data_IF_867434984699
#
_entry.id   IF_867434984699
#
_cell.length_a   1.000
_cell.length_b   1.000
_cell.length_c   1.000
_cell.angle_alpha   90.00
_cell.angle_beta   90.00
_cell.angle_gamma   90.00
#
_symmetry.space_group_name_H-M   'P 1'
#
loop_
_entity.id
_entity.type
_entity.pdbx_description
1 polymer ?
#
# COMPACT_ATOMS: atom_id res chain seq x y z
N UNK A 1 -26.30 -8.08 -16.09
CA UNK A 1 -25.57 -6.84 -16.11
C UNK A 1 -24.06 -7.23 -15.48
N UNK A 2 -23.59 -7.56 -14.80
CA UNK A 2 -22.60 -7.80 -14.00
C UNK A 2 -21.26 -7.76 -14.82
N UNK A 3 -21.24 -8.66 -16.44
CA UNK A 3 -20.46 -9.17 -16.88
C UNK A 3 -19.71 -8.21 -17.50
N UNK A 4 -19.59 -7.23 -17.78
CA UNK A 4 -19.01 -6.02 -18.75
C UNK A 4 -18.25 -5.14 -17.98
N UNK A 5 -17.96 -5.08 -16.70
CA UNK A 5 -17.13 -3.87 -16.12
C UNK A 5 -15.77 -4.45 -15.98
N UNK A 6 -15.15 -4.26 -16.88
CA UNK A 6 -13.41 -3.89 -16.67
C UNK A 6 -13.14 -3.31 -15.10
N UNK A 7 -11.86 -3.92 -14.70
CA UNK A 7 -10.96 -3.53 -13.66
C UNK A 7 -10.39 -1.94 -14.29
N UNK A 8 -10.24 -1.39 -13.08
CA UNK A 8 -9.42 -0.24 -13.51
C UNK A 8 -9.04 0.73 -12.47
N UNK A 9 -7.62 1.53 -12.82
CA UNK A 9 -6.73 2.04 -11.46
C UNK A 9 -6.45 3.90 -12.63
N UNK A 10 -7.67 4.73 -12.18
CA UNK A 10 -7.89 6.02 -12.70
C UNK A 10 -7.16 7.34 -11.85
N UNK A 11 -6.69 7.79 -12.23
CA UNK A 11 -5.92 8.94 -11.22
C UNK A 11 -6.53 10.08 -12.23
N UNK A 12 -6.94 11.64 -11.35
CA UNK A 12 -7.25 12.63 -11.61
C UNK A 12 -6.67 13.46 -13.25
N UNK A 13 -5.23 13.12 -12.64
CA UNK A 13 -4.55 13.94 -13.78
C UNK A 13 -4.90 13.65 -15.52
N UNK A 14 -5.14 12.22 -15.29
CA UNK A 14 -5.40 11.17 -16.73
C UNK A 14 -7.24 11.59 -16.90
N UNK A 15 -7.96 11.47 -16.12
CA UNK A 15 -9.23 11.40 -16.18
C UNK A 15 -10.25 12.08 -16.20
N UNK A 16 -9.67 13.79 -15.82
CA UNK A 16 -10.34 14.99 -15.76
C UNK A 16 -11.77 15.20 -15.66
N UNK A 17 -12.13 14.78 -16.88
CA UNK A 17 -13.90 15.43 -17.35
C UNK A 17 -14.46 13.95 -16.37
N UNK A 18 -13.95 13.05 -16.30
CA UNK A 18 -15.16 12.38 -15.47
C UNK A 18 -15.15 12.74 -14.12
N UNK A 19 -13.64 13.19 -13.62
CA UNK A 19 -13.53 13.64 -11.92
C UNK A 19 -14.49 14.75 -11.99
N UNK A 20 -14.48 15.35 -12.55
CA UNK A 20 -15.27 16.80 -12.72
C UNK A 20 -16.68 16.85 -12.73
N UNK A 21 -17.21 16.00 -13.69
CA UNK A 21 -18.75 15.55 -13.23
C UNK A 21 -18.85 14.70 -11.92
N UNK A 22 -18.15 13.59 -11.68
CA UNK A 22 -18.33 13.23 -10.08
C UNK A 22 -18.63 14.21 -9.10
N UNK A 23 -17.47 15.24 -9.03
CA UNK A 23 -17.63 16.18 -8.32
C UNK A 23 -19.20 17.65 -8.31
N UNK A 24 -19.08 17.64 -9.69
CA UNK A 24 -20.25 18.66 -9.86
C UNK A 24 -21.67 17.81 -9.48
N UNK A 25 -21.48 16.57 -10.23
CA UNK A 25 -22.81 15.78 -9.78
C UNK A 25 -23.53 15.19 -8.52
N UNK A 26 -22.33 14.64 -7.60
CA UNK A 26 -22.68 14.17 -6.35
C UNK A 26 -21.77 14.87 -5.33
N UNK A 27 -20.76 15.99 -5.89
CA UNK A 27 -20.21 16.49 -4.32
C UNK A 27 -19.48 15.81 -4.27
N UNK A 28 -18.12 14.65 -5.00
CA UNK A 28 -17.43 13.80 -4.82
C UNK A 28 -15.99 14.17 -5.29
N UNK A 29 -14.82 14.88 -4.44
CA UNK A 29 -13.92 15.62 -5.25
C UNK A 29 -12.70 14.26 -4.76
N UNK A 30 -12.75 13.22 -5.48
CA UNK A 30 -11.72 12.18 -5.32
C UNK A 30 -10.28 12.17 -6.22
N UNK A 31 -8.89 12.18 -5.60
CA UNK A 31 -7.95 12.59 -6.45
C UNK A 31 -7.36 10.87 -7.25
N UNK A 32 -7.65 9.72 -7.11
CA UNK A 32 -7.73 8.33 -7.54
C UNK A 32 -8.91 7.33 -7.20
N UNK A 33 -9.41 6.04 -8.31
CA UNK A 33 -10.27 5.27 -7.44
C UNK A 33 -9.48 4.40 -8.15
N UNK A 34 -9.75 2.77 -7.88
CA UNK A 34 -9.13 1.93 -8.50
C UNK A 34 -10.02 0.83 -7.72
N UNK A 35 -10.46 -0.17 -8.95
CA UNK A 35 -11.66 -1.16 -8.71
C UNK A 35 -10.81 -2.33 -9.37
N UNK A 36 -10.43 -3.31 -8.34
CA UNK A 36 -10.62 -4.32 -8.32
C UNK A 36 -11.42 -5.52 -8.64
N UNK A 37 -12.07 -6.71 -9.43
CA UNK A 37 -12.97 -7.34 -9.66
C UNK A 37 -12.10 -9.29 -9.78
N UNK A 38 -12.81 -9.89 -8.25
CA UNK A 38 -12.42 -10.94 -7.40
C UNK A 38 -13.49 -11.51 -7.63
N UNK A 39 -13.48 -12.32 -6.66
CA UNK A 39 -14.72 -12.73 -5.22
C UNK A 39 -15.31 -11.88 -4.96
N UNK A 40 -14.67 -10.26 -4.82
CA UNK A 40 -15.47 -9.24 -4.19
C UNK A 40 -15.45 -8.05 -5.17
N UNK A 41 -15.77 -7.18 -4.96
CA UNK A 41 -15.81 -5.62 -5.95
C UNK A 41 -15.24 -5.09 -4.91
N UNK A 42 -14.01 -5.04 -4.96
CA UNK A 42 -12.99 -4.25 -3.67
C UNK A 42 -12.76 -2.78 -4.59
N UNK A 43 -13.09 -1.60 -3.69
CA UNK A 43 -12.44 -0.63 -4.37
C UNK A 43 -11.76 0.77 -3.27
N UNK A 44 -10.70 0.94 -3.91
CA UNK A 44 -9.91 2.01 -3.19
C UNK A 44 -9.66 3.49 -3.89
N UNK A 45 -10.39 4.49 -2.68
CA UNK A 45 -10.43 6.29 -3.45
C UNK A 45 -9.69 6.80 -2.50
N UNK A 46 -9.06 7.99 -3.24
CA UNK A 46 -8.50 8.86 -2.13
C UNK A 46 -9.28 10.36 -2.42
N UNK A 47 -10.20 10.33 -1.36
CA UNK A 47 -10.77 11.54 -1.07
C UNK A 47 -10.54 12.76 -0.96
N UNK A 48 -10.67 13.80 -1.24
CA UNK A 48 -10.10 14.96 -0.46
C UNK A 48 -10.97 15.22 1.08
N UNK A 49 -10.00 16.04 1.59
CA UNK A 49 -10.48 15.93 3.01
C UNK A 49 -11.49 17.23 2.74
N UNK A 50 -11.70 17.97 2.53
CA UNK A 50 -12.61 18.76 2.39
C UNK A 50 -14.26 18.31 1.45
N UNK A 51 -13.83 17.12 0.36
CA UNK A 51 -15.15 16.60 0.11
C UNK A 51 -15.64 15.85 1.26
N UNK A 52 -14.79 14.71 1.81
CA UNK A 52 -15.36 14.43 3.52
C UNK A 52 -16.02 14.91 4.30
N UNK A 53 -15.15 15.90 4.52
CA UNK A 53 -16.30 17.16 5.32
C UNK A 53 -17.73 18.09 5.03
N UNK A 54 -17.73 18.21 4.02
CA UNK A 54 -19.13 18.59 2.50
C UNK A 54 -20.07 17.52 2.92
N UNK A 55 -19.28 16.53 2.81
CA UNK A 55 -20.36 15.27 2.69
C UNK A 55 -20.89 14.79 4.12
N UNK A 56 -20.56 15.53 4.99
CA UNK A 56 -20.54 14.30 6.82
C UNK A 56 -20.19 13.63 7.32
N UNK A 57 -19.28 13.18 6.38
CA UNK A 57 -18.60 11.55 6.80
C UNK A 57 -17.25 12.18 7.97
N UNK A 58 -16.73 13.88 7.86
CA UNK A 58 -16.20 13.85 8.72
C UNK A 58 -16.49 15.23 9.59
N UNK A 59 -16.73 15.02 11.22
CA UNK A 59 -17.24 16.44 11.67
C UNK A 59 -15.92 17.51 11.38
N UNK A 60 -14.80 17.11 11.87
CA UNK A 60 -13.60 18.01 11.36
C UNK A 60 -12.46 17.19 11.02
N UNK A 61 -11.32 17.61 11.36
CA UNK A 61 -9.79 17.26 10.40
C UNK A 61 -9.69 16.49 10.57
N UNK A 62 -10.27 15.68 11.72
CA UNK A 62 -9.32 14.26 12.57
C UNK A 62 -9.90 13.06 11.89
N UNK A 63 -9.66 11.69 11.92
CA UNK A 63 -10.40 10.56 11.36
C UNK A 63 -11.22 10.31 12.59
N UNK A 64 -10.86 10.66 13.86
CA UNK A 64 -11.57 10.03 15.08
C UNK A 64 -13.25 10.60 15.23
N UNK A 65 -13.30 11.11 14.44
CA UNK A 65 -14.87 11.22 14.56
C UNK A 65 -15.67 11.33 12.67
N UNK A 66 -15.52 9.77 12.50
CA UNK A 66 -16.19 9.59 11.42
C UNK A 66 -17.41 8.99 11.06
N UNK A 67 -18.12 9.54 10.47
CA UNK A 67 -19.66 8.66 10.66
C UNK A 67 -19.69 7.90 9.36
N UNK A 68 -20.08 7.03 10.28
CA UNK A 68 -19.93 5.59 9.37
C UNK A 68 -21.19 5.35 8.11
N UNK A 69 -22.32 5.77 8.86
CA UNK A 69 -24.10 6.40 7.66
C UNK A 69 -23.73 6.86 6.36
N UNK A 70 -22.79 8.49 6.89
CA UNK A 70 -22.36 9.49 5.73
C UNK A 70 -21.34 8.69 5.22
N UNK A 71 -20.59 7.76 5.23
CA UNK A 71 -19.36 7.25 4.58
C UNK A 71 -19.83 6.08 3.90
N UNK A 72 -21.15 5.49 4.52
CA UNK A 72 -21.62 4.37 3.09
C UNK A 72 -22.14 5.06 2.44
N UNK A 73 -23.09 5.84 2.04
CA UNK A 73 -23.69 6.62 1.73
C UNK A 73 -22.50 7.75 0.58
N UNK A 74 -21.74 7.86 1.22
CA UNK A 74 -20.70 8.34 -0.22
C UNK A 74 -20.04 7.59 -0.68
N UNK A 75 -19.42 6.89 -0.16
CA UNK A 75 -19.05 5.36 -1.17
C UNK A 75 -20.33 4.99 -2.26
N UNK A 76 -21.49 4.33 -1.62
CA UNK A 76 -22.50 4.21 -2.62
C UNK A 76 -22.70 5.31 -3.72
N UNK A 77 -22.28 6.95 -3.76
CA UNK A 77 -22.52 7.35 -4.79
C UNK A 77 -21.74 7.53 -6.00
N UNK A 78 -20.48 6.81 -4.98
CA UNK A 78 -19.28 6.50 -6.30
C UNK A 78 -19.32 5.05 -7.16
N UNK A 79 -19.95 4.32 -6.28
CA UNK A 79 -20.29 2.95 -6.66
C UNK A 79 -21.50 2.76 -8.18
N UNK A 80 -22.29 3.49 -7.34
CA UNK A 80 -23.62 4.19 -8.57
C UNK A 80 -23.54 4.41 -10.06
N UNK A 81 -22.66 5.96 -9.60
CA UNK A 81 -21.67 7.00 -10.78
C UNK A 81 -20.83 5.69 -11.61
N UNK A 82 -19.87 5.20 -11.32
CA UNK A 82 -18.89 4.48 -11.79
C UNK A 82 -19.64 2.87 -12.06
N UNK A 83 -21.31 2.64 -12.35
CA UNK A 83 -21.66 1.49 -12.46
C UNK A 83 -21.28 -0.15 -11.58
N UNK A 84 -20.49 0.16 -10.63
CA UNK A 84 -19.74 -0.77 -9.91
C UNK A 84 -21.03 -1.40 -9.01
N UNK A 85 -21.42 -2.75 -8.76
CA UNK A 85 -22.18 -3.43 -8.41
C UNK A 85 -22.21 -3.24 -6.79
N UNK A 86 -23.27 -2.97 -6.35
CA UNK A 86 -23.19 -2.81 -4.61
C UNK A 86 -24.39 -3.44 -3.92
N UNK A 87 -24.13 -3.96 -2.91
CA UNK A 87 -25.25 -4.64 -2.02
C UNK A 87 -26.26 -3.66 -1.47
N UNK A 88 -27.70 -4.00 -1.67
CA UNK A 88 -28.64 -3.31 -1.08
C UNK A 88 -28.64 -2.83 0.41
N UNK A 89 -28.00 -3.48 0.86
CA UNK A 89 -28.03 -3.49 2.52
C UNK A 89 -27.08 -3.12 2.99
N UNK A 90 -26.13 -3.74 4.73
CA UNK A 90 -25.57 -3.17 5.35
C UNK A 90 -24.45 -4.12 5.33
N UNK A 91 -24.05 -5.40 4.00
CA UNK A 91 -23.21 -6.01 3.43
C UNK A 91 -22.03 -4.70 2.96
N UNK A 92 -22.40 -3.39 2.77
CA UNK A 92 -21.10 -2.48 2.05
C UNK A 92 -20.05 -2.38 3.40
N UNK A 93 -19.21 -2.89 3.14
CA UNK A 93 -17.41 -3.08 4.33
C UNK A 93 -16.72 -1.32 3.55
N UNK A 94 -17.41 -0.25 3.77
CA UNK A 94 -16.74 0.94 3.97
C UNK A 94 -15.77 1.57 4.66
N UNK A 95 -14.56 1.10 4.78
CA UNK A 95 -13.44 1.88 5.47
C UNK A 95 -12.53 2.73 5.40
N UNK A 96 -12.47 3.95 5.98
CA UNK A 96 -11.50 5.38 6.43
C UNK A 96 -9.91 5.52 6.56
N UNK A 97 -8.96 5.59 5.76
CA UNK A 97 -7.64 5.12 6.74
C UNK A 97 -7.13 6.64 5.87
N UNK A 98 -5.91 6.58 7.08
CA UNK A 98 -5.17 8.01 6.54
C UNK A 98 -3.60 7.24 5.76
N UNK A 99 -3.54 8.22 4.33
CA UNK A 99 -2.15 8.19 3.43
C UNK A 99 -1.57 9.62 3.66
N UNK A 100 -2.26 10.59 5.05
CA UNK A 100 -1.36 11.70 4.42
C UNK A 100 0.13 11.67 4.45
N UNK A 101 0.61 10.71 5.64
CA UNK A 101 1.64 10.41 5.42
C UNK A 101 2.35 9.06 5.35
N UNK A 102 3.14 8.95 4.76
CA UNK A 102 3.67 6.99 4.73
C UNK A 102 5.24 6.71 5.47
N UNK A 103 5.02 6.59 6.57
CA UNK A 103 6.32 5.58 7.62
C UNK A 103 7.26 4.45 7.05
N UNK A 104 8.02 4.67 6.89
CA UNK A 104 9.08 3.70 7.25
C UNK A 104 10.12 3.97 8.03
N UNK A 105 10.61 2.99 8.01
CA UNK A 105 11.86 2.54 9.23
C UNK A 105 13.08 3.17 8.17
N UNK A 106 13.99 4.12 9.42
CA UNK A 106 15.26 4.47 9.16
C UNK A 106 16.27 3.26 8.84
N UNK A 107 16.10 2.14 9.32
CA UNK A 107 17.56 0.90 9.23
C UNK A 107 16.21 0.26 9.43
N UNK A 108 16.90 -1.20 8.25
CA UNK A 108 16.00 -2.06 8.20
C UNK A 108 16.39 -3.37 9.04
N UNK A 109 17.76 -3.34 9.43
CA UNK A 109 17.97 -4.22 10.24
C UNK A 109 19.07 -3.60 11.43
N UNK A 110 19.00 -4.39 13.12
CA UNK A 110 20.35 -4.11 14.10
C UNK A 110 20.53 -5.27 14.25
N UNK A 111 22.23 -5.52 15.16
CA UNK A 111 22.80 -6.29 15.49
C UNK A 111 22.55 -6.00 16.84
N UNK A 112 22.68 -6.83 17.83
CA UNK A 112 22.15 -6.75 19.51
C UNK A 112 23.29 -7.58 20.00
N UNK A 113 24.05 -7.27 20.96
CA UNK A 113 25.05 -7.82 21.56
C UNK A 113 25.07 -7.71 22.89
N UNK A 114 23.80 -8.87 23.16
CA UNK A 114 23.66 -8.41 25.60
C UNK A 114 24.75 -9.18 26.11
N UNK A 115 25.40 -10.50 25.41
CA UNK A 115 26.24 -11.21 26.34
C UNK A 115 27.56 -10.98 25.03
N UNK A 116 28.46 -11.48 25.54
CA UNK A 116 30.32 -11.44 24.86
C UNK A 116 30.26 -12.45 24.10
N UNK A 117 29.48 -13.98 23.83
CA UNK A 117 29.25 -14.65 22.65
C UNK A 117 28.38 -14.87 22.03
N UNK A 118 27.13 -13.96 22.35
CA UNK A 118 26.31 -14.26 21.43
C UNK A 118 25.52 -12.95 20.85
N UNK A 119 24.88 -12.99 19.63
CA UNK A 119 24.66 -11.96 19.44
C UNK A 119 23.28 -12.23 18.87
N UNK A 120 21.87 -11.20 18.42
CA UNK A 120 20.63 -11.10 18.13
C UNK A 120 20.52 -9.71 16.84
N UNK A 121 20.48 -10.76 15.93
CA UNK A 121 19.47 -9.85 14.46
C UNK A 121 18.34 -9.55 14.98
N UNK A 122 17.98 -8.61 14.60
CA UNK A 122 16.25 -8.11 14.66
C UNK A 122 16.19 -7.38 13.33
N UNK A 123 15.08 -7.66 12.66
CA UNK A 123 15.28 -6.88 11.35
C UNK A 123 13.56 -6.61 11.09
N UNK A 124 13.28 -5.85 10.25
CA UNK A 124 11.69 -5.34 9.82
C UNK A 124 11.38 -6.06 8.40
N UNK A 125 10.36 -6.17 8.18
CA UNK A 125 9.99 -6.95 6.96
C UNK A 125 8.56 -6.61 6.40
N UNK A 126 7.64 -6.08 5.50
CA UNK A 126 6.55 -5.88 5.58
C UNK A 126 6.21 -4.58 5.24
N UNK A 127 4.92 -4.42 5.92
CA UNK A 127 4.89 -3.11 6.28
C UNK A 127 5.34 -2.14 7.40
N UNK A 128 5.88 -3.39 8.46
CA UNK A 128 6.76 -2.58 9.42
C UNK A 128 8.09 -2.15 9.36
N UNK A 129 8.54 -2.36 7.81
CA UNK A 129 9.57 -1.78 8.01
C UNK A 129 9.38 -0.75 6.73
N UNK A 130 8.44 -0.94 5.80
CA UNK A 130 7.90 0.37 5.03
C UNK A 130 5.98 0.02 4.62
N UNK A 131 5.66 1.27 5.16
CA UNK A 131 3.92 1.65 4.82
C UNK A 131 4.07 1.29 3.46
N UNK A 132 3.01 0.67 2.62
CA UNK A 132 2.72 0.79 1.29
C UNK A 132 1.48 1.30 0.87
N UNK A 133 1.79 2.49 -0.26
CA UNK A 133 0.51 3.24 -0.30
C UNK A 133 -0.24 2.09 -1.23
N UNK A 134 -1.64 1.71 -0.91
CA UNK A 134 -2.43 0.82 -1.67
C UNK A 134 -2.59 1.09 -3.08
N UNK A 135 -3.31 2.05 -3.81
CA UNK A 135 -3.28 2.50 -5.05
C UNK A 135 -2.24 2.36 -5.74
N UNK A 136 -0.70 2.30 -5.24
CA UNK A 136 0.27 1.66 -5.99
C UNK A 136 0.63 0.17 -5.95
N UNK A 137 -0.43 -0.65 -5.51
CA UNK A 137 0.05 -2.68 -5.66
C UNK A 137 1.33 -2.51 -5.24
N UNK A 138 1.53 -2.00 -4.51
CA UNK A 138 3.19 -1.94 -4.39
C UNK A 138 3.76 -3.12 -2.88
N UNK A 139 2.65 -3.20 -1.77
CA UNK A 139 3.19 -3.62 -0.54
C UNK A 139 3.42 -4.90 -0.71
N UNK A 140 2.57 -6.29 -1.65
CA UNK A 140 3.54 -7.57 -1.33
C UNK A 140 4.33 -7.28 -2.11
N UNK A 141 4.86 -6.83 -3.04
CA UNK A 141 6.32 -6.83 -3.84
C UNK A 141 6.95 -6.41 -3.20
N UNK A 142 7.12 -5.13 -2.37
CA UNK A 142 8.36 -4.84 -1.44
C UNK A 142 7.99 -6.01 0.07
N UNK A 143 7.00 -6.32 0.54
CA UNK A 143 6.99 -7.22 1.49
C UNK A 143 8.12 -8.49 1.33
N UNK A 144 7.90 -8.80 -0.08
CA UNK A 144 8.29 -10.46 0.01
C UNK A 144 10.06 -9.82 -0.62
N UNK A 145 10.08 -9.25 -1.25
CA UNK A 145 11.48 -8.64 -1.15
C UNK A 145 12.04 -8.38 -0.04
N UNK A 146 11.86 -7.97 0.86
CA UNK A 146 12.13 -7.62 2.37
C UNK A 146 12.07 -8.65 2.97
N UNK A 147 11.46 -9.50 2.45
CA UNK A 147 11.59 -10.82 3.68
C UNK A 147 12.65 -12.39 3.00
N UNK A 148 12.62 -11.69 1.31
CA UNK A 148 13.88 -12.53 1.41
C UNK A 148 15.38 -11.95 1.53
N UNK A 149 15.57 -10.36 1.55
CA UNK A 149 16.86 -9.95 1.70
C UNK A 149 17.08 -10.30 3.60
N UNK A 150 16.25 -10.25 4.25
CA UNK A 150 16.28 -10.98 5.48
C UNK A 150 16.62 -12.31 5.53
N UNK A 151 16.07 -13.30 4.51
CA UNK A 151 16.38 -14.56 4.99
C UNK A 151 17.78 -14.49 4.11
N UNK A 152 17.89 -13.78 3.31
CA UNK A 152 19.66 -13.68 2.91
C UNK A 152 20.69 -13.12 4.25
N UNK A 153 19.99 -11.78 4.90
CA UNK A 153 20.56 -11.72 6.46
C UNK A 153 21.30 -12.83 7.17
N UNK A 154 20.01 -13.43 6.97
CA UNK A 154 19.78 -14.34 8.17
C UNK A 154 20.97 -15.59 8.01
N UNK A 155 21.44 -16.13 6.36
CA UNK A 155 22.39 -17.25 6.45
C UNK A 155 23.88 -16.77 6.13
N UNK A 156 24.33 -15.18 6.27
CA UNK A 156 25.43 -15.07 6.05
C UNK A 156 25.83 -14.33 7.65
N UNK A 157 24.66 -14.64 9.09
CA UNK A 157 24.92 -14.17 10.03
C UNK A 157 26.25 -14.95 11.07
N UNK A 158 26.63 -16.04 10.55
CA UNK A 158 28.03 -16.93 10.98
C UNK A 158 29.19 -16.35 10.05
N UNK A 159 28.75 -15.97 8.82
CA UNK A 159 30.08 -15.44 7.90
C UNK A 159 30.28 -14.36 7.49
N UNK A 160 29.59 -13.39 7.75
CA UNK A 160 29.54 -11.66 7.90
C UNK A 160 29.90 -11.54 9.14
N UNK A 161 31.14 -10.29 9.11
CA UNK A 161 30.94 -9.47 10.32
C UNK A 161 29.87 -8.77 10.63
N UNK A 162 29.36 -7.88 11.78
CA UNK A 162 28.24 -7.30 11.96
C UNK A 162 27.47 -5.94 11.22
N UNK A 163 28.99 -5.30 10.83
CA UNK A 163 29.23 -4.12 10.25
C UNK A 163 28.65 -4.32 8.81
N UNK A 164 29.24 -5.58 7.91
CA UNK A 164 29.08 -5.76 6.26
C UNK A 164 27.72 -6.61 6.50
N UNK A 165 26.95 -7.15 7.30
CA UNK A 165 25.76 -7.59 7.35
C UNK A 165 24.68 -6.58 7.40
N UNK A 166 24.88 -5.68 8.08
CA UNK A 166 23.39 -4.69 8.35
C UNK A 166 24.37 -3.77 7.07
N UNK A 167 25.73 -3.55 6.22
CA UNK A 167 25.43 -2.83 5.04
C UNK A 167 25.46 -3.05 3.86
N UNK A 168 25.35 -4.65 3.60
CA UNK A 168 24.72 -5.29 2.82
C UNK A 168 22.85 -5.64 2.95
N UNK A 169 23.10 -5.25 4.05
CA UNK A 169 20.99 -5.64 4.06
C UNK A 169 20.37 -4.09 3.94
N UNK A 170 21.23 -3.14 4.49
CA UNK A 170 20.15 -1.80 3.42
C UNK A 170 20.72 -1.35 2.22
N UNK A 171 21.50 -1.59 1.73
CA UNK A 171 21.81 -1.53 0.20
C UNK A 171 20.98 -2.53 -0.29
N UNK A 172 20.33 -3.54 -0.18
CA UNK A 172 19.46 -4.27 -0.44
C UNK A 172 17.77 -3.90 -0.04
N UNK A 173 17.71 -3.07 1.01
CA UNK A 173 16.13 -2.48 1.68
C UNK A 173 16.23 -1.09 0.26
N UNK A 174 17.29 -0.53 0.26
CA UNK A 174 17.42 0.54 -0.93
C UNK A 174 17.18 0.33 -2.03
N UNK A 175 17.43 -0.94 -2.79
CA UNK A 175 17.14 -1.11 -3.95
C UNK A 175 15.75 -1.65 -4.40
N UNK A 176 15.40 -2.50 -3.04
CA UNK A 176 14.07 -2.86 -2.45
C UNK A 176 12.76 -1.95 -2.79
N UNK A 177 13.50 -0.86 -2.22
CA UNK A 177 12.29 0.35 -2.26
C UNK A 177 12.29 1.14 -3.66
N UNK A 178 13.17 1.14 -4.12
CA UNK A 178 13.07 1.62 -5.75
C UNK A 178 12.68 0.81 -7.11
N UNK A 179 12.38 -0.43 -6.27
CA UNK A 179 11.87 -1.26 -7.08
C UNK A 179 13.11 -1.81 -8.41
N UNK A 180 14.65 -1.29 -8.21
CA UNK A 180 15.61 -1.91 -9.29
C UNK A 180 15.52 -3.55 -9.69
N UNK A 181 14.71 -4.02 -10.25
CA UNK A 181 14.55 -5.34 -10.55
C UNK A 181 14.72 -5.65 -11.77
N UNK A 182 15.80 -7.02 -11.75
CA UNK A 182 16.02 -7.83 -12.91
C UNK A 182 14.64 -7.93 -13.84
N UNK A 183 14.54 -8.20 -14.80
CA UNK A 183 13.39 -8.70 -15.96
C UNK A 183 13.33 -9.63 -15.64
N UNK A 184 14.41 -11.07 -15.39
CA UNK A 184 14.04 -12.34 -15.05
C UNK A 184 13.54 -12.55 -14.11
N UNK A 185 11.86 -12.53 -13.32
CA UNK A 185 11.50 -12.62 -12.18
C UNK A 185 11.54 -14.23 -11.69
N UNK A 186 11.38 -15.39 -13.04
CA UNK A 186 11.61 -16.96 -12.79
C UNK A 186 13.04 -17.17 -12.45
N UNK A 187 13.98 -16.79 -12.36
CA UNK A 187 15.68 -16.85 -11.77
C UNK A 187 15.63 -15.93 -10.21
N UNK A 188 14.56 -15.55 -9.64
CA UNK A 188 14.65 -14.71 -8.32
C UNK A 188 14.50 -15.86 -7.22
N UNK A 189 16.26 -15.96 -6.22
CA UNK A 189 16.30 -16.25 -5.52
C UNK A 189 16.84 -15.73 -4.49
N UNK A 190 17.22 -16.69 -2.90
CA UNK A 190 17.16 -16.06 -2.03
C UNK A 190 18.48 -14.93 -2.00
N UNK A 191 19.47 -15.23 -2.98
CA UNK A 191 20.96 -14.37 -3.76
C UNK A 191 19.97 -12.91 -4.11
N UNK A 192 20.05 -11.69 -3.63
CA UNK A 192 19.86 -10.39 -3.96
C UNK A 192 20.57 -9.98 -5.44
N UNK A 193 21.05 -10.53 -5.46
CA UNK A 193 21.89 -10.50 -7.08
C UNK A 193 21.38 -11.25 -8.30
N UNK A 194 20.32 -11.88 -7.92
CA UNK A 194 18.98 -12.23 -8.75
C UNK A 194 18.56 -12.19 -9.09
N UNK A 195 18.14 -10.83 -8.00
CA UNK A 195 16.80 -9.75 -8.07
C UNK A 195 16.74 -8.48 -8.46
N UNK A 196 18.03 -7.56 -7.87
CA UNK A 196 18.04 -6.36 -8.09
C UNK A 196 19.24 -6.11 -9.00
N UNK A 197 18.89 -5.40 -9.94
CA UNK A 197 20.07 -4.20 -10.90
C UNK A 197 21.38 -4.04 -9.96
N UNK A 198 22.51 -4.56 -10.05
CA UNK A 198 24.24 -3.35 -9.28
C UNK A 198 24.09 -2.20 -10.09
#
# INVERSE_FOLDING_TARGET
>A
AEVTLCQFSWAKQYNQDMFAALKADLGVDVENVVYYRDEVHYVVMTPKKASLIDAGVLETKELDSVNSDALQLYVRKVLAFLQIPAPDDDRLDAQLFDFSQTRRAEKAAVVLHRHAKSKLLVALVGDALLEPFWPQGLGINRGFLSALDTAFAVARLDKADDQTLLADHDKHYKACTGLRLRANIRSFNVDPASRYET
#
